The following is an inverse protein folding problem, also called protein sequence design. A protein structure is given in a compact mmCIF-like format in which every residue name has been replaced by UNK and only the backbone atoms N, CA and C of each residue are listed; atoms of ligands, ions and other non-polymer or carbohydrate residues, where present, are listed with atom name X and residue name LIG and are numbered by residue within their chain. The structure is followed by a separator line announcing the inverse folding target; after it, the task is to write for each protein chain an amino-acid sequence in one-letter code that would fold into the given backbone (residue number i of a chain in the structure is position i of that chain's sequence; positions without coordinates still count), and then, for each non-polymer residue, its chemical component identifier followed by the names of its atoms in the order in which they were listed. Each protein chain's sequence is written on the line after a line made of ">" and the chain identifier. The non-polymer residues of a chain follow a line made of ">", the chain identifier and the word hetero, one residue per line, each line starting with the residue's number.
data_IF_945870080496
#
_entry.id   IF_945870080496
#
_cell.length_a   1.000
_cell.length_b   1.000
_cell.length_c   1.000
_cell.angle_alpha   90.00
_cell.angle_beta   90.00
_cell.angle_gamma   90.00
#
_symmetry.space_group_name_H-M   'P 1'
#
loop_
_entity.id
_entity.type
_entity.pdbx_description
1 polymer ?
#
# COMPACT_ATOMS: atom_id res chain seq x y z
N UNK A 1 -29.64 -7.13 -20.74
CA UNK A 1 -29.13 -7.44 -19.69
C UNK A 1 -27.64 -6.16 -19.29
N UNK A 2 -27.94 -5.44 -18.22
CA UNK A 2 -27.09 -4.49 -18.23
C UNK A 2 -26.09 -5.35 -17.40
N UNK A 3 -24.47 -4.72 -17.42
CA UNK A 3 -23.47 -5.36 -16.83
C UNK A 3 -23.50 -5.38 -15.07
N UNK A 4 -24.21 -4.77 -14.56
CA UNK A 4 -24.51 -4.83 -13.00
C UNK A 4 -25.33 -6.31 -12.47
N UNK A 5 -26.40 -6.58 -14.04
CA UNK A 5 -27.27 -7.32 -13.82
C UNK A 5 -26.81 -8.79 -14.24
N UNK A 6 -25.29 -8.81 -14.94
CA UNK A 6 -24.66 -9.87 -15.17
C UNK A 6 -23.76 -10.53 -13.58
N UNK A 7 -23.28 -9.68 -13.28
CA UNK A 7 -22.75 -9.49 -11.77
C UNK A 7 -23.37 -9.72 -10.53
N UNK A 8 -24.48 -8.96 -10.63
CA UNK A 8 -25.66 -9.32 -9.37
C UNK A 8 -25.86 -10.57 -9.79
N UNK A 9 -26.38 -11.19 -10.87
CA UNK A 9 -26.58 -12.76 -11.06
C UNK A 9 -25.62 -13.53 -10.83
N UNK A 10 -24.38 -13.32 -11.35
CA UNK A 10 -23.41 -14.12 -10.78
C UNK A 10 -22.94 -14.05 -9.23
N UNK A 11 -22.84 -13.05 -8.26
CA UNK A 11 -23.01 -12.95 -7.35
C UNK A 11 -23.85 -13.82 -6.53
N UNK A 12 -25.10 -13.82 -7.26
CA UNK A 12 -26.58 -14.44 -6.57
C UNK A 12 -26.57 -16.02 -6.59
N UNK A 13 -25.68 -16.45 -8.33
CA UNK A 13 -25.44 -17.91 -8.35
C UNK A 13 -24.04 -18.50 -7.36
N UNK A 14 -22.82 -17.58 -6.80
CA UNK A 14 -21.65 -17.79 -5.90
C UNK A 14 -22.50 -18.47 -4.75
N UNK A 15 -23.76 -17.25 -3.94
CA UNK A 15 -24.48 -17.43 -2.93
C UNK A 15 -25.19 -18.61 -3.01
N UNK A 16 -26.23 -18.65 -4.39
CA UNK A 16 -27.11 -19.80 -4.31
C UNK A 16 -26.13 -21.69 -4.35
N UNK A 17 -24.46 -21.48 -4.78
CA UNK A 17 -24.05 -22.41 -4.73
C UNK A 17 -23.45 -22.63 -3.51
N UNK A 18 -23.37 -22.00 -3.04
CA UNK A 18 -22.26 -21.82 -1.90
C UNK A 18 -23.43 -22.16 -0.44
N UNK A 19 -24.84 -22.08 -0.79
CA UNK A 19 -25.66 -22.18 0.25
C UNK A 19 -26.56 -23.51 -0.10
N UNK A 20 -25.83 -24.19 -0.60
CA UNK A 20 -26.21 -26.12 -1.13
C UNK A 20 -25.09 -26.59 0.05
N UNK A 21 -25.66 -26.64 1.33
CA UNK A 21 -25.08 -26.64 2.76
C UNK A 21 -24.72 -28.11 3.33
N UNK A 22 -24.15 -28.92 2.43
CA UNK A 22 -23.27 -30.25 2.62
C UNK A 22 -22.19 -30.61 1.85
N UNK A 23 -22.27 -30.15 1.00
CA UNK A 23 -20.58 -30.63 0.26
C UNK A 23 -19.63 -29.47 -0.34
N UNK A 24 -17.76 -29.56 0.34
CA UNK A 24 -17.72 -28.36 -0.36
C UNK A 24 -17.24 -28.31 -2.10
N UNK A 25 -17.83 -29.58 -2.61
CA UNK A 25 -17.87 -29.52 -4.48
C UNK A 25 -19.42 -29.82 -4.27
N UNK A 26 -20.16 -28.48 -5.03
CA UNK A 26 -21.67 -28.41 -5.13
C UNK A 26 -21.44 -29.63 -6.54
N UNK A 27 -22.78 -30.54 -6.64
CA UNK A 27 -22.94 -31.09 -7.35
C UNK A 27 -23.11 -30.70 -8.76
N UNK A 28 -22.94 -31.45 -9.67
CA UNK A 28 -22.66 -31.19 -10.83
C UNK A 28 -24.27 -30.46 -11.71
N UNK A 29 -25.70 -31.23 -11.09
CA UNK A 29 -26.85 -30.98 -11.45
C UNK A 29 -26.90 -29.26 -10.69
N UNK A 30 -26.59 -29.28 -9.86
CA UNK A 30 -27.01 -27.84 -8.93
C UNK A 30 -25.93 -27.01 -9.42
N UNK A 31 -25.07 -27.04 -9.89
CA UNK A 31 -24.68 -25.67 -11.33
C UNK A 31 -25.08 -25.65 -12.14
N UNK A 32 -25.34 -26.46 -12.89
CA UNK A 32 -26.21 -26.28 -14.06
C UNK A 32 -27.37 -25.71 -13.96
N UNK A 33 -28.28 -26.19 -12.82
CA UNK A 33 -29.38 -25.96 -12.44
C UNK A 33 -29.51 -24.62 -12.12
N UNK A 34 -28.77 -23.61 -11.55
CA UNK A 34 -28.57 -22.61 -11.11
C UNK A 34 -27.25 -21.54 -11.86
N UNK A 35 -26.99 -22.28 -13.21
CA UNK A 35 -25.93 -21.05 -13.57
C UNK A 35 -26.92 -20.33 -15.02
N UNK A 36 -26.57 -18.94 -14.34
CA UNK A 36 -27.31 -17.67 -14.17
C UNK A 36 -27.86 -17.71 -16.17
N UNK A 37 -26.68 -18.08 -16.92
CA UNK A 37 -26.90 -18.10 -17.96
C UNK A 37 -27.08 -19.25 -18.75
N UNK A 38 -27.40 -20.33 -18.34
CA UNK A 38 -27.50 -21.86 -18.52
C UNK A 38 -28.61 -21.51 -19.86
N UNK A 39 -29.90 -20.71 -20.11
CA UNK A 39 -30.33 -20.58 -21.41
C UNK A 39 -29.85 -19.64 -22.11
N UNK A 40 -29.00 -18.74 -21.96
CA UNK A 40 -28.53 -17.99 -22.87
C UNK A 40 -27.77 -19.15 -24.07
N UNK A 41 -26.88 -19.85 -23.23
CA UNK A 41 -26.34 -21.07 -24.21
C UNK A 41 -27.04 -22.07 -24.55
N UNK A 42 -27.70 -22.40 -24.18
CA UNK A 42 -28.71 -23.84 -24.66
C UNK A 42 -29.85 -23.32 -26.42
N UNK A 43 -29.54 -21.83 -26.67
CA UNK A 43 -30.11 -21.43 -27.83
C UNK A 43 -29.25 -21.54 -28.81
N UNK A 44 -29.68 -21.84 -30.33
CA UNK A 44 -28.78 -22.57 -31.62
C UNK A 44 -29.58 -21.70 -32.46
N UNK A 45 -29.07 -20.84 -33.22
CA UNK A 45 -27.62 -20.54 -32.93
C UNK A 45 -27.86 -19.42 -31.86
N UNK A 46 -26.58 -19.06 -31.04
CA UNK A 46 -26.06 -18.37 -29.91
C UNK A 46 -26.79 -17.49 -30.49
N UNK A 47 -27.48 -16.61 -29.17
CA UNK A 47 -28.31 -15.34 -28.90
C UNK A 47 -27.06 -14.04 -30.21
N UNK A 48 -25.79 -14.32 -30.04
CA UNK A 48 -24.72 -13.52 -30.05
C UNK A 48 -24.75 -13.54 -31.61
N UNK A 49 -24.74 -14.53 -32.35
CA UNK A 49 -24.21 -14.31 -33.83
C UNK A 49 -26.20 -13.17 -34.53
N UNK A 50 -27.44 -13.20 -33.68
CA UNK A 50 -27.82 -12.10 -34.29
C UNK A 50 -27.99 -10.84 -33.76
N UNK A 51 -27.24 -10.51 -33.05
CA UNK A 51 -26.39 -9.33 -32.39
C UNK A 51 -25.63 -8.65 -33.57
N UNK A 52 -24.62 -9.27 -33.71
CA UNK A 52 -23.63 -9.32 -34.63
C UNK A 52 -24.19 -9.13 -36.34
N UNK A 53 -24.95 -10.27 -36.89
CA UNK A 53 -25.56 -9.67 -37.79
C UNK A 53 -26.69 -8.27 -38.34
N UNK A 54 -27.31 -7.92 -36.88
CA UNK A 54 -27.66 -6.46 -37.15
C UNK A 54 -26.71 -5.36 -36.89
N UNK A 55 -25.57 -5.58 -35.96
CA UNK A 55 -24.69 -4.65 -36.13
C UNK A 55 -23.90 -4.41 -37.78
N UNK A 56 -23.16 -5.59 -38.61
CA UNK A 56 -22.90 -5.44 -39.39
C UNK A 56 -24.35 -5.12 -40.79
N UNK A 57 -25.31 -5.39 -40.73
CA UNK A 57 -26.35 -4.65 -41.75
C UNK A 57 -26.42 -3.15 -41.23
N UNK A 58 -26.25 -3.09 -39.78
CA UNK A 58 -26.18 -1.57 -39.27
C UNK A 58 -24.99 -0.44 -40.19
N UNK A 59 -24.04 -1.44 -40.54
CA UNK A 59 -22.55 -0.38 -40.64
C UNK A 59 -22.83 -0.67 -41.87
N UNK A 60 -23.48 -1.97 -42.84
CA UNK A 60 -23.80 -1.81 -44.40
C UNK A 60 -24.58 -0.33 -44.95
N UNK A 61 -25.71 -0.42 -43.93
CA UNK A 61 -26.84 0.58 -44.28
C UNK A 61 -26.10 2.41 -43.90
N UNK A 62 -25.59 2.41 -42.90
CA UNK A 62 -24.87 4.05 -42.85
C UNK A 62 -23.46 3.94 -43.72
N UNK A 63 -23.02 3.04 -43.68
CA UNK A 63 -21.93 3.03 -45.07
C UNK A 63 -22.46 3.21 -46.52
N UNK A 64 -23.46 2.88 -46.84
CA UNK A 64 -24.24 3.30 -47.83
C UNK A 64 -24.87 5.07 -47.82
N UNK A 65 -25.20 5.52 -46.65
CA UNK A 65 -25.48 6.92 -46.12
C UNK A 65 -24.07 7.30 -46.16
N UNK A 66 -22.75 6.93 -46.00
CA UNK A 66 -21.35 7.35 -46.01
C UNK A 66 -21.13 7.37 -47.25
N UNK A 67 -21.34 7.08 -48.70
CA UNK A 67 -21.01 7.14 -50.34
C UNK A 67 -21.84 8.69 -50.40
N UNK A 68 -23.13 9.02 -50.06
CA UNK A 68 -23.71 10.18 -49.87
C UNK A 68 -22.60 11.81 -49.70
N UNK A 69 -22.43 12.77 -50.29
CA UNK A 69 -21.58 13.94 -49.79
C UNK A 69 -22.42 14.83 -49.21
N UNK A 70 -23.33 14.09 -48.01
CA UNK A 70 -23.78 14.90 -46.95
C UNK A 70 -23.89 13.69 -46.00
N UNK A 71 -23.55 12.99 -44.94
CA UNK A 71 -23.65 12.11 -44.27
C UNK A 71 -24.69 12.65 -43.15
N UNK A 72 -26.07 12.61 -43.13
CA UNK A 72 -26.75 12.72 -42.42
C UNK A 72 -26.93 11.95 -40.89
N UNK A 73 -26.99 12.95 -39.76
CA UNK A 73 -26.20 12.52 -38.39
C UNK A 73 -27.57 11.95 -38.12
N UNK A 74 -28.93 12.33 -38.59
CA UNK A 74 -29.82 11.14 -38.33
C UNK A 74 -29.98 10.08 -39.25
N UNK A 75 -29.31 9.58 -40.23
CA UNK A 75 -28.81 8.21 -40.55
C UNK A 75 -28.52 7.47 -39.54
N UNK A 76 -27.44 7.82 -38.53
CA UNK A 76 -26.97 7.20 -37.49
C UNK A 76 -27.91 6.40 -36.54
N UNK A 77 -28.58 7.29 -35.95
CA UNK A 77 -30.05 7.27 -34.93
C UNK A 77 -30.89 5.82 -35.76
N UNK A 78 -31.52 6.76 -37.08
CA UNK A 78 -32.53 5.97 -36.86
C UNK A 78 -32.40 4.49 -38.09
N UNK A 79 -31.19 4.00 -38.43
CA UNK A 79 -31.07 2.83 -38.49
C UNK A 79 -29.91 1.77 -37.30
N UNK A 80 -29.86 2.64 -36.12
CA UNK A 80 -29.06 2.26 -34.95
C UNK A 80 -29.88 0.96 -34.15
N UNK A 81 -29.32 -0.36 -34.34
CA UNK A 81 -30.75 -1.52 -34.04
C UNK A 81 -30.74 -1.84 -32.93
N UNK A 82 -29.99 -1.20 -31.58
CA UNK A 82 -30.17 -1.42 -29.84
C UNK A 82 -30.30 -0.19 -29.06
N UNK A 83 -31.55 0.73 -30.08
CA UNK A 83 -31.83 1.94 -29.27
C UNK A 83 -32.83 1.88 -27.77
N UNK A 84 -33.42 0.58 -28.15
CA UNK A 84 -34.35 0.21 -26.81
C UNK A 84 -34.12 -0.27 -26.03
N UNK A 85 -32.11 -1.09 -25.74
CA UNK A 85 -31.73 -1.75 -25.03
C UNK A 85 -30.95 -0.68 -24.03
N UNK A 86 -30.98 0.66 -25.06
CA UNK A 86 -30.33 2.05 -24.26
C UNK A 86 -31.07 3.24 -23.79
N UNK A 87 -32.33 2.62 -23.73
CA UNK A 87 -33.19 3.41 -23.73
C UNK A 87 -33.51 3.90 -22.04
N UNK A 88 -32.86 3.64 -21.07
CA UNK A 88 -32.65 3.97 -19.92
C UNK A 88 -31.80 4.36 -18.97
N UNK A 89 -31.32 4.99 -20.21
CA UNK A 89 -29.40 5.60 -19.88
C UNK A 89 -29.65 7.10 -20.05
N UNK A 90 -30.36 8.26 -19.44
CA UNK A 90 -30.61 9.27 -19.62
C UNK A 90 -29.05 10.31 -19.62
N UNK A 91 -28.55 11.01 -20.88
CA UNK A 91 -29.72 11.76 -21.61
C UNK A 91 -30.24 10.64 -23.24
N UNK A 92 -30.67 11.29 -23.81
CA UNK A 92 -31.08 10.99 -25.37
C UNK A 92 -29.65 10.33 -26.21
N UNK A 93 -29.23 9.12 -26.28
CA UNK A 93 -27.96 8.25 -26.73
C UNK A 93 -27.26 9.07 -28.07
N UNK A 94 -27.67 9.69 -29.14
CA UNK A 94 -27.78 10.34 -29.90
C UNK A 94 -28.53 11.96 -29.89
N UNK A 95 -26.95 12.89 -29.70
CA UNK A 95 -27.16 14.13 -29.71
C UNK A 95 -27.66 15.10 -31.40
N UNK A 96 -27.62 14.27 -32.25
CA UNK A 96 -27.96 15.13 -33.51
C UNK A 96 -27.14 15.81 -34.12
N UNK A 97 -25.94 16.58 -33.26
CA UNK A 97 -25.03 17.25 -33.52
C UNK A 97 -24.20 17.18 -35.16
N UNK A 98 -23.57 15.98 -34.85
CA UNK A 98 -22.61 15.83 -36.02
C UNK A 98 -22.46 13.93 -36.32
N UNK A 99 -22.60 13.80 -37.76
CA UNK A 99 -22.36 12.21 -38.45
C UNK A 99 -21.32 11.55 -37.30
N UNK A 100 -20.01 12.40 -37.18
CA UNK A 100 -18.88 11.57 -36.59
C UNK A 100 -18.90 11.69 -35.34
N UNK A 101 -19.67 12.26 -34.49
CA UNK A 101 -20.42 12.20 -33.06
C UNK A 101 -21.47 10.89 -32.48
N UNK A 102 -22.12 11.39 -33.55
CA UNK A 102 -23.51 10.11 -33.48
C UNK A 102 -22.56 8.62 -33.81
N UNK A 103 -21.56 8.60 -34.99
CA UNK A 103 -21.20 7.63 -35.53
C UNK A 103 -19.74 6.74 -34.23
N UNK A 104 -19.50 7.54 -33.41
CA UNK A 104 -18.29 7.33 -32.54
C UNK A 104 -19.16 6.87 -31.52
N UNK A 105 -20.19 7.23 -30.90
CA UNK A 105 -21.29 7.42 -30.29
C UNK A 105 -21.84 5.67 -29.98
N UNK A 106 -22.04 5.30 -31.57
CA UNK A 106 -23.14 3.98 -31.89
C UNK A 106 -21.96 2.90 -31.91
N UNK A 107 -20.55 3.41 -32.34
CA UNK A 107 -19.25 2.22 -32.43
C UNK A 107 -18.79 2.19 -30.59
N UNK A 108 -18.58 3.19 -29.83
CA UNK A 108 -18.80 2.60 -28.25
C UNK A 108 -19.85 1.82 -27.74
N UNK A 109 -21.21 2.01 -28.52
CA UNK A 109 -21.98 1.62 -27.80
C UNK A 109 -21.93 -0.30 -28.27
N UNK A 110 -21.79 -0.38 -29.54
CA UNK A 110 -20.93 -1.62 -29.90
C UNK A 110 -20.57 -2.04 -28.83
N UNK A 111 -18.87 -1.35 -28.65
CA UNK A 111 -18.17 -1.87 -27.79
C UNK A 111 -18.38 -2.30 -26.79
N UNK A 112 -19.19 -1.48 -25.93
CA UNK A 112 -20.01 -2.09 -25.00
C UNK A 112 -20.55 -3.56 -25.30
N UNK A 113 -21.74 -3.46 -26.08
CA UNK A 113 -22.50 -4.79 -26.31
C UNK A 113 -21.45 -6.11 -26.73
N UNK A 114 -20.40 -6.22 -27.32
CA UNK A 114 -19.90 -6.66 -27.52
C UNK A 114 -18.90 -7.56 -26.32
N UNK A 115 -18.86 -6.48 -25.87
CA UNK A 115 -17.91 -6.56 -24.22
C UNK A 115 -18.37 -7.69 -22.91
N UNK A 116 -19.63 -7.40 -22.92
CA UNK A 116 -20.85 -8.36 -22.52
C UNK A 116 -20.44 -9.74 -23.32
N UNK A 117 -20.93 -10.21 -24.35
CA UNK A 117 -20.86 -10.83 -24.99
C UNK A 117 -19.57 -11.78 -25.00
N UNK A 118 -18.12 -11.10 -25.00
CA UNK A 118 -17.07 -11.66 -24.89
C UNK A 118 -16.90 -12.02 -23.30
N UNK A 119 -17.07 -11.38 -22.53
CA UNK A 119 -17.59 -11.89 -21.00
C UNK A 119 -18.27 -13.16 -20.57
N UNK A 120 -19.26 -13.00 -21.45
CA UNK A 120 -20.32 -14.35 -21.79
C UNK A 120 -19.80 -15.65 -22.00
N UNK A 121 -18.74 -15.32 -23.04
CA UNK A 121 -17.97 -16.69 -23.89
C UNK A 121 -16.96 -17.11 -22.73
N UNK A 122 -16.11 -15.99 -22.14
CA UNK A 122 -15.01 -16.05 -21.10
C UNK A 122 -15.69 -17.13 -20.29
N UNK A 123 -17.08 -16.97 -19.92
CA UNK A 123 -17.66 -17.25 -18.71
C UNK A 123 -18.08 -18.73 -18.79
N UNK A 124 -17.90 -18.77 -20.15
CA UNK A 124 -18.92 -20.51 -20.39
C UNK A 124 -17.54 -21.64 -19.76
N UNK A 125 -16.75 -20.91 -19.52
CA UNK A 125 -15.80 -22.25 -19.08
C UNK A 125 -15.97 -22.92 -17.20
N UNK A 126 -16.61 -22.01 -16.82
CA UNK A 126 -16.98 -22.00 -15.43
C UNK A 126 -18.49 -22.86 -15.23
N UNK A 127 -18.98 -23.39 -16.46
CA UNK A 127 -20.51 -24.29 -16.87
C UNK A 127 -19.92 -25.56 -16.73
N UNK A 128 -19.06 -25.30 -17.90
CA UNK A 128 -17.89 -26.61 -17.61
C UNK A 128 -17.61 -27.68 -16.22
N UNK A 129 -16.89 -26.31 -15.86
CA UNK A 129 -15.86 -26.32 -14.43
C UNK A 129 -16.98 -27.33 -13.30
N UNK A 130 -16.56 -28.12 -12.62
CA UNK A 130 -17.41 -28.95 -11.85
C UNK A 130 -17.21 -28.47 -10.46
N UNK A 131 -15.93 -28.31 -10.25
CA UNK A 131 -15.13 -28.13 -8.56
C UNK A 131 -14.94 -26.60 -8.48
N UNK A 132 -14.48 -26.33 -7.48
CA UNK A 132 -13.98 -24.77 -7.10
C UNK A 132 -12.75 -24.48 -7.97
N UNK A 133 -11.91 -25.51 -7.74
CA UNK A 133 -10.14 -25.95 -7.69
C UNK A 133 -10.33 -25.88 -9.57
N UNK A 134 -11.17 -26.40 -10.11
CA UNK A 134 -11.01 -26.35 -11.30
C UNK A 134 -11.18 -25.24 -11.92
N UNK A 135 -12.37 -24.34 -11.22
CA UNK A 135 -12.68 -22.82 -11.54
C UNK A 135 -11.47 -21.97 -11.74
N UNK A 136 -10.81 -22.02 -10.55
CA UNK A 136 -9.72 -21.13 -9.95
C UNK A 136 -8.55 -21.75 -10.70
N UNK A 137 -7.70 -22.72 -11.55
CA UNK A 137 -7.12 -22.93 -11.60
C UNK A 137 -7.42 -22.69 -13.24
N UNK A 138 -8.68 -22.74 -13.83
CA UNK A 138 -8.87 -22.01 -15.38
C UNK A 138 -8.84 -20.61 -15.24
N UNK A 139 -8.94 -19.82 -13.65
CA UNK A 139 -9.22 -18.41 -13.63
C UNK A 139 -7.28 -18.10 -14.09
N UNK A 140 -6.69 -18.77 -13.30
CA UNK A 140 -5.04 -18.62 -13.28
C UNK A 140 -4.25 -18.91 -14.44
N UNK A 141 -5.25 -20.00 -15.21
CA UNK A 141 -3.99 -20.24 -16.86
C UNK A 141 -4.27 -19.31 -17.39
N UNK A 142 -6.10 -19.25 -17.67
CA UNK A 142 -6.76 -18.73 -19.06
C UNK A 142 -7.14 -17.25 -18.78
N UNK A 143 -7.84 -16.81 -17.58
CA UNK A 143 -8.31 -15.90 -17.81
C UNK A 143 -7.67 -14.22 -16.97
N UNK A 144 -6.79 -14.88 -16.04
CA UNK A 144 -6.76 -13.74 -15.09
C UNK A 144 -5.37 -13.20 -15.90
N UNK A 145 -5.62 -11.96 -16.05
CA UNK A 145 -4.27 -10.86 -16.78
C UNK A 145 -3.69 -10.33 -16.10
N UNK A 146 -3.25 -9.81 -14.78
CA UNK A 146 -3.26 -10.02 -13.47
C UNK A 146 -3.04 -10.44 -12.10
N UNK A 147 -1.97 -11.45 -11.61
CA UNK A 147 -1.88 -12.17 -10.61
C UNK A 147 -0.57 -12.17 -9.98
N UNK A 148 -1.40 -12.06 -8.31
CA UNK A 148 -0.61 -11.39 -7.32
C UNK A 148 -0.53 -12.26 -6.15
N UNK A 149 0.82 -12.43 -6.06
CA UNK A 149 0.80 -13.70 -4.52
C UNK A 149 2.16 -12.81 -4.25
N UNK A 150 2.42 -13.41 -2.62
CA UNK A 150 3.70 -13.29 -2.19
C UNK A 150 5.12 -14.64 -2.74
N UNK A 151 6.16 -13.66 -2.34
CA UNK A 151 7.29 -14.87 -2.75
C UNK A 151 7.51 -16.04 -2.28
N UNK A 152 6.66 -15.66 -0.60
CA UNK A 152 6.68 -16.84 0.30
C UNK A 152 5.58 -17.86 -0.40
N UNK A 153 4.50 -17.32 -1.01
CA UNK A 153 3.95 -18.33 -1.40
C UNK A 153 4.09 -18.62 -3.22
N UNK A 154 4.69 -18.17 -3.66
CA UNK A 154 5.58 -18.55 -4.83
C UNK A 154 6.42 -19.41 -4.49
N UNK A 155 6.95 -19.49 -3.82
CA UNK A 155 7.84 -20.67 -3.22
C UNK A 155 7.26 -21.85 -2.99
N UNK A 156 6.13 -21.83 -1.96
CA UNK A 156 5.71 -23.09 -1.73
C UNK A 156 4.80 -23.25 -2.87
N UNK A 157 4.19 -22.99 -3.71
CA UNK A 157 3.58 -22.85 -5.02
C UNK A 157 3.59 -23.68 -6.41
N UNK A 158 5.27 -23.38 -6.62
CA UNK A 158 6.02 -23.53 -7.39
C UNK A 158 5.69 -24.97 -7.99
N UNK A 159 5.85 -25.82 -7.53
CA UNK A 159 5.70 -27.00 -8.44
C UNK A 159 3.99 -27.17 -8.90
N UNK A 160 3.10 -27.12 -7.94
CA UNK A 160 1.94 -27.11 -8.13
C UNK A 160 1.43 -25.97 -9.26
N UNK A 161 1.99 -25.11 -9.93
CA UNK A 161 1.89 -23.75 -10.79
C UNK A 161 2.89 -23.95 -12.17
N UNK A 162 3.71 -24.99 -12.24
CA UNK A 162 4.97 -25.51 -13.19
C UNK A 162 3.27 -26.71 -13.79
N UNK A 163 2.99 -27.52 -13.28
CA UNK A 163 1.94 -28.92 -13.08
C UNK A 163 1.11 -28.68 -13.64
N UNK A 164 0.52 -27.79 -13.24
CA UNK A 164 -0.77 -26.78 -13.84
C UNK A 164 -0.41 -25.95 -15.34
N UNK A 165 0.55 -25.76 -15.43
CA UNK A 165 0.74 -24.99 -16.84
C UNK A 165 0.77 -23.55 -16.76
N UNK A 166 1.27 -23.07 -15.78
CA UNK A 166 1.40 -21.88 -15.84
C UNK A 166 2.15 -20.97 -16.19
N UNK A 167 1.58 -19.65 -16.87
CA UNK A 167 2.32 -19.05 -18.21
C UNK A 167 2.14 -17.29 -17.67
N UNK A 168 3.16 -16.68 -17.86
CA UNK A 168 3.05 -15.06 -17.77
C UNK A 168 4.53 -14.72 -18.50
N UNK A 169 4.41 -13.40 -18.92
CA UNK A 169 5.15 -12.32 -19.58
C UNK A 169 6.13 -11.60 -19.06
N UNK A 170 5.44 -11.21 -17.73
CA UNK A 170 6.10 -10.22 -17.06
C UNK A 170 6.15 -10.66 -15.95
N UNK A 171 7.21 -10.00 -15.02
CA UNK A 171 7.05 -10.38 -13.31
C UNK A 171 7.23 -9.06 -12.83
N UNK A 172 6.48 -8.36 -11.94
CA UNK A 172 6.49 -7.24 -11.15
C UNK A 172 6.46 -7.72 -9.91
N UNK A 173 7.79 -6.98 -9.02
CA UNK A 173 8.53 -7.32 -7.77
C UNK A 173 7.95 -5.93 -6.95
N UNK A 174 7.04 -5.85 -5.64
CA UNK A 174 7.34 -4.73 -5.33
C UNK A 174 8.11 -5.11 -3.81
N UNK A 175 8.53 -4.03 -3.00
CA UNK A 175 9.67 -4.40 -1.50
C UNK A 175 11.29 -5.05 -2.10
N UNK A 176 11.52 -5.29 -3.45
CA UNK A 176 12.26 -6.29 -3.95
C UNK A 176 13.64 -6.89 -2.96
N UNK A 177 13.88 -5.41 -2.38
CA UNK A 177 15.14 -5.19 -1.13
C UNK A 177 14.75 -5.71 0.21
N UNK A 178 13.54 -6.23 0.16
CA UNK A 178 13.18 -6.87 1.34
C UNK A 178 13.04 -8.96 1.42
N UNK A 179 13.33 -8.90 0.26
CA UNK A 179 13.06 -10.46 -0.35
C UNK A 179 14.00 -10.77 -0.17
N UNK A 180 14.06 -12.52 1.08
CA UNK A 180 15.75 -13.35 0.10
C UNK A 180 15.90 -13.09 -1.43
N UNK A 181 17.01 -13.58 -1.71
CA UNK A 181 17.98 -13.80 -3.05
C UNK A 181 17.15 -15.29 -3.60
N UNK A 182 17.31 -16.31 -2.96
CA UNK A 182 16.99 -17.33 -3.21
C UNK A 182 14.74 -17.01 -3.59
N UNK A 183 14.43 -16.36 -2.63
CA UNK A 183 12.94 -16.04 -2.90
C UNK A 183 12.34 -15.21 -4.26
N UNK A 184 13.71 -14.15 -4.07
CA UNK A 184 13.81 -13.62 -5.55
C UNK A 184 13.73 -14.30 -6.88
N UNK A 185 14.50 -15.05 -6.90
CA UNK A 185 14.53 -16.21 -8.39
C UNK A 185 13.47 -17.02 -8.70
N UNK A 186 12.70 -17.59 -7.64
CA UNK A 186 12.24 -18.98 -7.33
C UNK A 186 10.86 -18.21 -8.52
N UNK A 187 10.25 -16.78 -8.28
CA UNK A 187 8.99 -16.30 -9.20
C UNK A 187 9.60 -16.35 -10.52
N UNK A 188 11.10 -16.19 -10.85
CA UNK A 188 11.46 -16.25 -12.19
C UNK A 188 11.03 -17.22 -13.10
N UNK A 189 11.07 -18.72 -12.00
CA UNK A 189 10.55 -20.45 -12.71
C UNK A 189 9.27 -20.71 -12.49
N UNK A 190 8.03 -20.02 -11.98
CA UNK A 190 6.77 -20.89 -12.33
C UNK A 190 6.23 -21.49 -13.36
N UNK A 191 6.89 -20.99 -14.61
CA UNK A 191 6.56 -21.78 -15.72
C UNK A 191 7.08 -22.52 -16.63
N UNK A 192 7.00 -23.45 -17.39
CA UNK A 192 7.88 -24.21 -17.96
C UNK A 192 8.60 -23.41 -19.27
N UNK A 193 9.71 -23.57 -20.02
CA UNK A 193 10.34 -23.26 -20.73
C UNK A 193 9.38 -23.50 -21.90
N UNK A 194 9.20 -22.66 -22.96
CA UNK A 194 8.22 -22.81 -24.68
C UNK A 194 9.30 -22.43 -25.68
N UNK A 195 9.68 -23.65 -25.94
CA UNK A 195 10.04 -24.52 -26.87
C UNK A 195 12.11 -23.86 -27.07
N UNK A 196 12.47 -24.25 -25.96
CA UNK A 196 13.60 -24.39 -24.80
C UNK A 196 13.98 -22.93 -24.38
N UNK A 197 13.06 -22.19 -24.44
CA UNK A 197 13.73 -20.58 -23.82
C UNK A 197 12.36 -20.24 -22.75
N UNK A 198 13.03 -19.54 -21.82
CA UNK A 198 11.82 -17.98 -20.96
C UNK A 198 11.49 -17.77 -21.80
N UNK A 199 9.86 -17.94 -21.49
CA UNK A 199 8.69 -17.04 -21.77
C UNK A 199 8.79 -15.15 -21.35
N UNK A 200 9.62 -15.06 -19.93
CA UNK A 200 9.50 -13.82 -19.47
C UNK A 200 9.71 -12.83 -20.74
N UNK A 201 9.62 -11.60 -20.28
CA UNK A 201 10.03 -10.65 -21.55
C UNK A 201 10.13 -9.31 -20.39
N UNK A 202 9.78 -9.35 -19.66
CA UNK A 202 9.95 -7.97 -18.62
C UNK A 202 10.40 -8.44 -17.42
N UNK A 203 11.39 -7.86 -15.92
CA UNK A 203 11.43 -8.34 -14.78
C UNK A 203 11.68 -6.46 -14.66
N UNK A 204 10.51 -6.18 -14.04
CA UNK A 204 10.46 -4.85 -13.07
C UNK A 204 10.43 -5.57 -11.56
N UNK A 205 11.21 -4.69 -10.80
CA UNK A 205 11.52 -5.10 -9.72
C UNK A 205 11.74 -2.88 -9.01
N UNK A 206 10.93 -2.95 -7.80
CA UNK A 206 10.72 -1.35 -7.34
C UNK A 206 10.77 -2.18 -5.71
N UNK A 207 11.99 -1.41 -5.26
CA UNK A 207 12.51 -1.63 -3.80
C UNK A 207 13.37 -0.97 -3.41
N UNK A 208 14.47 -0.80 -1.93
CA UNK A 208 14.68 0.41 -1.72
C UNK A 208 15.79 0.01 -0.52
N UNK A 209 16.92 -0.23 -1.24
CA UNK A 209 17.91 -0.98 -0.50
C UNK A 209 18.72 -0.12 0.64
N UNK A 210 18.65 1.24 0.64
CA UNK A 210 18.96 1.88 1.66
C UNK A 210 17.83 1.44 3.17
N UNK A 211 16.60 1.20 3.21
CA UNK A 211 15.65 0.75 3.97
C UNK A 211 15.99 -0.75 4.39
N UNK A 212 15.32 -1.34 5.35
CA UNK A 212 15.64 -2.38 6.42
C UNK A 212 15.73 -4.12 4.64
N UNK A 213 16.49 -4.46 5.32
CA UNK A 213 16.91 -5.97 4.15
C UNK A 213 15.78 -6.83 4.72
N UNK A 214 15.97 -8.37 4.11
CA UNK A 214 14.98 -9.08 4.32
C UNK A 214 15.76 -9.86 5.83
N UNK A 215 14.58 -10.25 6.52
CA UNK A 215 14.80 -10.45 8.08
C UNK A 215 15.95 -12.21 8.52
N UNK A 216 16.87 -12.14 8.26
CA UNK A 216 17.52 -13.65 8.81
C UNK A 216 17.22 -13.72 10.14
N UNK A 217 16.98 -14.64 11.02
CA UNK A 217 16.61 -15.01 12.58
C UNK A 217 18.22 -15.21 13.06
N UNK A 218 19.02 -15.78 12.09
CA UNK A 218 20.24 -16.02 13.40
C UNK A 218 21.66 -15.54 12.22
N UNK A 219 22.15 -14.66 13.08
CA UNK A 219 23.03 -13.28 13.08
C UNK A 219 24.34 -14.12 12.24
N UNK A 220 24.79 -15.04 12.64
CA UNK A 220 26.16 -15.84 11.86
C UNK A 220 25.75 -15.94 10.41
N UNK A 221 24.47 -16.31 9.83
CA UNK A 221 24.91 -15.95 8.52
C UNK A 221 24.38 -14.67 7.88
N UNK A 222 23.68 -13.87 8.63
CA UNK A 222 24.30 -12.80 8.02
C UNK A 222 25.13 -12.15 8.00
N UNK A 223 25.84 -11.68 9.64
CA UNK A 223 27.39 -11.66 9.44
C UNK A 223 28.20 -12.15 8.62
N UNK A 224 28.67 -13.74 8.26
CA UNK A 224 29.84 -14.22 7.70
C UNK A 224 29.06 -15.04 6.73
N UNK A 225 27.95 -14.77 6.45
CA UNK A 225 27.98 -15.03 4.79
C UNK A 225 26.60 -14.23 3.95
N UNK A 226 26.60 -12.97 4.84
CA UNK A 226 25.64 -11.87 4.27
C UNK A 226 24.44 -12.59 3.46
N UNK A 227 23.99 -13.32 4.05
CA UNK A 227 22.60 -13.98 3.83
C UNK A 227 21.58 -12.82 4.04
N UNK A 228 21.17 -11.75 4.77
CA UNK A 228 20.77 -10.75 4.74
C UNK A 228 21.03 -9.96 2.91
N UNK A 229 21.51 -10.25 2.42
CA UNK A 229 21.31 -9.43 0.78
C UNK A 229 20.25 -10.12 -0.25
N UNK A 230 19.45 -9.12 -0.61
CA UNK A 230 18.26 -9.35 -1.43
C UNK A 230 18.84 -9.53 -2.84
N UNK A 231 18.45 -9.63 -3.99
CA UNK A 231 18.90 -9.80 -5.14
C UNK A 231 18.58 -8.50 -5.80
N UNK A 232 17.79 -7.81 -5.43
CA UNK A 232 17.63 -5.81 -5.52
C UNK A 232 18.89 -5.45 -5.04
N UNK A 233 19.02 -5.54 -3.85
CA UNK A 233 20.83 -4.83 -3.12
C UNK A 233 21.88 -5.24 -4.18
N UNK A 234 21.97 -6.58 -4.64
CA UNK A 234 23.35 -7.06 -5.48
C UNK A 234 23.26 -6.52 -6.40
N UNK A 235 21.90 -6.07 -7.30
CA UNK A 235 22.08 -6.04 -8.47
C UNK A 235 22.42 -4.38 -8.56
N UNK A 236 21.80 -3.55 -7.47
CA UNK A 236 22.03 -1.91 -7.48
C UNK A 236 23.80 -1.72 -6.93
N UNK A 237 24.45 -2.79 -6.38
CA UNK A 237 25.90 -2.64 -5.87
C UNK A 237 26.72 -3.71 -7.24
N UNK A 238 26.03 -4.12 -8.34
CA UNK A 238 26.83 -4.83 -9.55
C UNK A 238 26.71 -3.75 -10.15
N UNK A 239 25.80 -2.23 -10.34
CA UNK A 239 25.78 -0.96 -11.24
C UNK A 239 24.83 -1.64 -12.48
N UNK A 240 23.79 -2.37 -12.06
CA UNK A 240 22.67 -2.37 -13.14
C UNK A 240 21.84 -0.87 -13.01
N UNK A 241 21.79 -0.72 -14.11
CA UNK A 241 21.05 0.75 -14.43
C UNK A 241 20.09 0.48 -13.60
N UNK A 242 19.34 1.73 -12.71
CA UNK A 242 18.39 1.91 -12.26
C UNK A 242 17.39 2.94 -12.53
N UNK A 243 16.18 3.51 -12.43
CA UNK A 243 15.44 4.53 -11.99
C UNK A 243 15.98 4.82 -10.54
N UNK A 244 16.22 5.85 -10.19
CA UNK A 244 15.84 6.37 -8.38
C UNK A 244 15.02 7.28 -8.88
N UNK A 245 13.81 7.26 -7.77
CA UNK A 245 12.54 8.11 -7.97
C UNK A 245 13.28 8.89 -6.66
N UNK A 246 13.16 10.33 -7.12
CA UNK A 246 14.19 11.65 -6.43
C UNK A 246 12.76 12.77 -5.69
N UNK A 247 11.74 12.80 -5.96
CA UNK A 247 10.85 13.11 -5.13
C UNK A 247 9.76 12.77 -4.12
N UNK A 248 9.72 13.00 -3.02
CA UNK A 248 8.43 12.38 -1.94
C UNK A 248 7.38 12.72 -1.83
N UNK A 249 5.87 12.27 -1.59
CA UNK A 249 4.94 12.70 -1.42
C UNK A 249 4.40 12.69 -0.21
N UNK A 250 4.64 11.84 1.06
CA UNK A 250 4.17 11.33 1.91
C UNK A 250 4.21 12.17 3.32
N UNK A 251 5.49 12.94 3.64
CA UNK A 251 5.88 13.80 5.02
C UNK A 251 6.03 15.04 4.54
N UNK A 252 6.25 16.13 5.49
CA UNK A 252 6.03 17.77 5.33
C UNK A 252 7.52 17.63 5.50
N UNK A 253 8.43 18.51 4.01
CA UNK A 253 9.41 19.11 3.66
C UNK A 253 10.08 18.59 4.71
N UNK A 254 10.42 19.48 5.65
CA UNK A 254 11.38 19.36 6.84
C UNK A 254 11.65 17.72 7.18
N UNK A 255 10.91 16.91 7.48
CA UNK A 255 11.03 15.28 8.03
C UNK A 255 12.28 14.48 7.13
N UNK A 256 12.13 14.90 5.53
CA UNK A 256 12.70 13.98 4.81
C UNK A 256 14.13 14.96 4.81
N UNK A 257 14.53 15.97 5.25
CA UNK A 257 16.27 16.52 6.16
C UNK A 257 16.54 15.36 7.19
N UNK A 258 15.61 14.84 7.72
CA UNK A 258 16.37 13.44 8.58
C UNK A 258 16.91 12.56 7.64
N UNK A 259 16.45 12.06 6.77
CA UNK A 259 17.18 10.88 5.90
C UNK A 259 17.38 10.96 4.74
N UNK A 260 16.90 11.96 3.66
CA UNK A 260 17.46 12.30 2.16
C UNK A 260 19.00 12.27 2.35
N UNK A 261 19.91 12.91 2.86
CA UNK A 261 21.56 12.36 2.77
C UNK A 261 21.59 11.11 2.29
N UNK A 262 20.69 10.34 2.47
CA UNK A 262 21.10 8.87 2.26
C UNK A 262 20.77 8.58 0.45
N UNK A 263 20.01 9.45 0.17
CA UNK A 263 19.64 8.63 -1.09
C UNK A 263 20.42 10.04 -2.07
N UNK A 264 20.65 9.47 -3.33
CA UNK A 264 20.79 11.06 -4.39
C UNK A 264 19.45 12.08 -5.18
N UNK A 265 19.64 13.04 -4.31
CA UNK A 265 18.63 13.97 -4.53
C UNK A 265 17.42 13.85 -4.25
N UNK A 266 17.50 13.43 -3.30
CA UNK A 266 15.38 13.29 -2.98
C UNK A 266 15.15 14.65 -2.09
N UNK A 267 14.02 15.31 -3.42
CA UNK A 267 13.28 16.51 -2.98
C UNK A 267 11.78 16.19 -2.07
N UNK A 268 11.09 16.78 -2.53
CA UNK A 268 10.08 16.80 -2.03
C UNK A 268 8.36 17.28 -3.49
N UNK A 269 7.31 16.24 -3.72
CA UNK A 269 6.73 16.47 -4.59
C UNK A 269 6.00 17.83 -4.21
N UNK A 270 5.81 18.80 -5.43
CA UNK A 270 4.94 20.10 -5.04
C UNK A 270 3.72 20.35 -4.26
N UNK A 271 2.71 18.88 -4.31
CA UNK A 271 1.08 18.89 -3.54
C UNK A 271 1.63 19.41 -2.17
N UNK A 272 2.66 18.32 -1.33
CA UNK A 272 3.28 18.68 -0.06
C UNK A 272 3.09 20.02 0.27
N UNK A 273 3.80 20.77 -0.42
CA UNK A 273 4.00 21.87 0.10
C UNK A 273 2.67 22.90 -0.07
N UNK A 274 1.77 22.31 -0.85
CA UNK A 274 0.35 22.85 -1.18
C UNK A 274 -0.46 22.66 0.10
N UNK A 275 -0.05 21.30 0.42
CA UNK A 275 -0.95 20.48 1.73
C UNK A 275 -1.57 21.24 2.97
N UNK A 276 -2.55 21.87 3.29
CA UNK A 276 -2.90 22.62 4.69
C UNK A 276 -2.21 22.50 5.56
N UNK A 277 -2.35 20.63 5.81
CA UNK A 277 -1.71 20.15 6.84
C UNK A 277 -0.10 20.26 7.20
N UNK A 278 0.51 20.05 6.09
CA UNK A 278 1.87 20.73 5.89
C UNK A 278 2.62 21.99 6.08
N UNK A 279 1.20 23.20 6.53
CA UNK A 279 1.69 24.44 6.57
C UNK A 279 1.13 24.95 7.82
N UNK A 280 0.42 23.72 8.82
CA UNK A 280 0.08 24.42 10.28
C UNK A 280 1.40 23.33 11.05
N UNK A 281 1.27 24.65 12.04
CA UNK A 281 2.41 23.86 12.90
C UNK A 281 1.81 22.99 13.97
N UNK A 282 2.57 21.95 14.84
CA UNK A 282 1.98 20.79 15.29
C UNK A 282 1.73 21.31 16.60
N UNK A 283 0.38 22.10 16.71
CA UNK A 283 -0.27 22.63 18.03
C UNK A 283 0.28 22.01 19.63
N UNK A 284 1.17 22.99 20.14
CA UNK A 284 1.53 22.27 21.86
C UNK A 284 2.61 22.31 21.24
N UNK A 285 3.74 22.43 20.42
CA UNK A 285 4.79 21.87 19.86
C UNK A 285 5.36 23.44 19.17
N UNK A 286 7.02 23.58 19.56
CA UNK A 286 7.76 24.47 18.99
C UNK A 286 8.13 24.19 17.43
N UNK A 287 8.67 22.95 17.61
CA UNK A 287 9.15 22.50 16.34
C UNK A 287 8.01 20.90 15.84
N UNK A 288 8.04 20.87 14.51
CA UNK A 288 7.65 19.35 14.35
C UNK A 288 7.93 18.11 14.34
N UNK A 289 9.69 18.55 14.58
CA UNK A 289 10.53 17.28 15.03
C UNK A 289 11.71 17.74 15.86
N UNK A 290 11.81 16.82 16.75
CA UNK A 290 12.70 17.16 18.04
C UNK A 290 13.32 15.76 18.42
N UNK A 291 14.48 15.37 18.71
CA UNK A 291 15.35 15.02 19.14
C UNK A 291 15.36 15.67 20.48
N UNK A 292 14.90 14.50 21.75
CA UNK A 292 14.55 15.05 23.49
C UNK A 292 15.41 14.26 24.47
N UNK A 293 16.46 14.94 24.96
CA UNK A 293 17.15 14.18 25.62
C UNK A 293 16.52 13.69 26.47
N UNK A 294 17.06 11.94 26.84
CA UNK A 294 16.03 11.04 28.41
C UNK A 294 17.32 10.55 29.34
N UNK A 295 17.75 11.54 30.56
CA UNK A 295 18.85 10.64 31.22
C UNK A 295 18.21 10.03 31.77
N UNK A 296 18.93 9.34 33.02
CA UNK A 296 18.55 8.48 33.97
C UNK A 296 17.65 8.63 34.73
N UNK A 297 16.62 7.50 34.88
CA UNK A 297 15.15 7.84 35.93
C UNK A 297 15.09 7.26 37.04
N UNK A 298 15.26 7.95 38.07
CA UNK A 298 15.72 6.68 39.62
C UNK A 298 16.93 6.35 39.60
N UNK A 299 18.05 7.10 39.16
CA UNK A 299 19.34 6.09 38.65
C UNK A 299 19.68 5.22 38.45
N UNK A 300 18.69 5.12 37.45
CA UNK A 300 18.85 3.88 36.37
C UNK A 300 18.43 4.55 34.92
N UNK A 301 19.32 4.13 33.35
CA UNK A 301 19.15 4.63 32.36
C UNK A 301 18.36 3.07 31.35
N UNK A 302 18.49 2.58 30.77
CA UNK A 302 18.27 0.99 30.37
C UNK A 302 18.32 0.39 31.66
N UNK A 303 17.02 -0.38 32.02
CA UNK A 303 17.23 -1.59 32.38
C UNK A 303 16.57 -2.86 31.79
N UNK A 304 16.80 -3.84 32.17
CA UNK A 304 16.81 -5.38 31.34
C UNK A 304 15.83 -6.14 32.54
N UNK A 305 14.94 -6.24 32.34
CA UNK A 305 14.17 -7.42 33.44
C UNK A 305 14.61 -8.95 32.79
N UNK A 306 14.75 -9.05 31.48
CA UNK A 306 15.36 -10.88 31.14
C UNK A 306 16.70 -10.12 29.96
N UNK A 307 17.37 -11.05 29.68
CA UNK A 307 18.55 -10.39 28.78
C UNK A 307 17.69 -10.14 27.31
N UNK A 308 19.01 -9.10 26.98
CA UNK A 308 17.95 -8.63 25.57
C UNK A 308 16.61 -8.06 25.70
N UNK A 309 16.29 -7.50 26.90
CA UNK A 309 14.89 -6.61 27.22
C UNK A 309 15.02 -5.25 28.02
N UNK A 310 15.42 -4.05 26.66
CA UNK A 310 15.49 -2.71 27.10
C UNK A 310 14.25 -2.15 27.24
N UNK A 311 14.55 -1.18 28.27
CA UNK A 311 13.04 -0.35 28.90
C UNK A 311 13.40 1.23 28.61
N UNK A 312 12.36 2.31 28.60
CA UNK A 312 12.87 3.64 28.69
C UNK A 312 11.20 4.59 28.62
N UNK A 313 10.72 5.09 29.51
CA UNK A 313 9.56 6.01 29.39
C UNK A 313 9.43 6.89 28.47
N UNK A 314 8.32 6.43 27.72
CA UNK A 314 8.10 7.61 26.29
C UNK A 314 6.65 8.17 26.44
N UNK A 315 5.69 7.38 27.12
CA UNK A 315 4.38 7.43 27.65
C UNK A 315 3.92 8.65 27.56
N UNK A 316 4.53 9.86 28.60
CA UNK A 316 4.56 11.06 29.16
C UNK A 316 3.70 11.99 27.52
N UNK A 317 4.83 11.72 26.77
CA UNK A 317 4.69 12.50 25.59
C UNK A 317 3.20 12.14 24.89
N UNK A 318 2.71 10.97 24.71
CA UNK A 318 1.65 10.64 24.27
C UNK A 318 0.28 11.06 24.99
N UNK A 319 0.72 10.88 26.47
CA UNK A 319 -0.65 11.41 27.30
C UNK A 319 -0.77 12.56 27.13
N UNK A 320 0.41 13.70 27.07
CA UNK A 320 0.32 15.45 26.57
C UNK A 320 -0.37 15.47 25.33
N UNK A 321 -0.30 15.24 24.32
CA UNK A 321 -0.51 15.19 23.26
C UNK A 321 -1.98 14.39 23.13
N UNK A 322 -2.42 13.96 23.97
CA UNK A 322 -3.88 13.79 23.86
C UNK A 322 -4.92 14.49 24.84
N UNK A 323 -4.11 14.87 25.94
CA UNK A 323 -4.84 16.14 26.82
C UNK A 323 -5.04 17.41 25.83
N UNK A 324 -3.72 17.68 25.20
CA UNK A 324 -4.03 18.71 23.58
C UNK A 324 -5.42 18.09 22.90
N UNK A 325 -5.76 17.01 22.86
CA UNK A 325 -6.61 17.06 21.70
C UNK A 325 -6.04 16.29 20.64
N UNK A 326 -5.20 15.67 20.66
CA UNK A 326 -4.75 14.76 19.64
C UNK A 326 -5.68 13.76 18.92
N UNK A 327 -5.92 13.11 17.81
CA UNK A 327 -6.43 12.13 17.72
C UNK A 327 -5.80 11.19 18.06
N UNK A 328 -6.09 9.99 18.76
CA UNK A 328 -5.10 8.97 19.17
C UNK A 328 -5.10 8.21 18.17
N UNK A 329 -5.47 7.64 16.69
CA UNK A 329 -5.69 6.96 15.49
C UNK A 329 -4.50 8.08 14.91
N UNK A 330 -4.22 9.09 15.20
CA UNK A 330 -3.20 9.34 14.34
C UNK A 330 -1.28 9.36 14.73
N UNK A 331 -1.85 8.91 16.01
CA UNK A 331 -0.55 8.51 17.14
C UNK A 331 -0.32 7.21 16.80
N UNK A 332 1.69 6.96 16.67
CA UNK A 332 2.38 5.56 17.03
C UNK A 332 3.54 5.58 17.42
N UNK A 333 3.54 5.19 18.06
CA UNK A 333 4.74 4.88 19.29
C UNK A 333 5.62 3.99 18.62
N UNK A 334 6.43 3.75 18.01
CA UNK A 334 7.60 3.07 17.20
C UNK A 334 8.87 3.01 18.07
N UNK A 335 9.23 2.02 18.74
CA UNK A 335 10.71 1.71 19.09
C UNK A 335 11.87 0.98 18.85
N UNK A 336 12.92 0.80 19.25
CA UNK A 336 13.73 -0.15 18.18
C UNK A 336 13.94 -1.29 19.25
N UNK A 337 13.52 -1.68 20.02
CA UNK A 337 13.64 -3.12 21.04
C UNK A 337 11.86 -3.87 21.09
N UNK A 338 12.12 -4.77 21.24
CA UNK A 338 10.25 -5.42 21.34
C UNK A 338 10.45 -5.32 22.60
N UNK A 339 11.01 -5.74 23.69
CA UNK A 339 11.31 -5.25 25.23
C UNK A 339 10.37 -3.78 25.19
N UNK A 340 10.84 -3.09 24.87
CA UNK A 340 10.14 -1.75 24.99
C UNK A 340 8.95 -1.13 24.13
N UNK A 341 8.58 -2.32 23.26
CA UNK A 341 7.19 -2.21 22.64
C UNK A 341 6.11 -3.47 23.71
N UNK A 342 6.46 -4.16 23.95
CA UNK A 342 5.87 -4.73 25.40
C UNK A 342 5.36 -3.90 26.41
N UNK A 343 6.50 -3.54 26.94
CA UNK A 343 6.62 -2.36 27.79
C UNK A 343 5.34 -1.43 28.12
N UNK A 344 5.61 -0.39 26.41
CA UNK A 344 4.72 0.63 26.20
C UNK A 344 2.94 0.13 25.97
N UNK A 345 3.29 -1.42 24.98
CA UNK A 345 1.84 -2.02 24.99
C UNK A 345 1.26 -1.85 26.12
N UNK A 346 1.82 -2.81 27.59
CA UNK A 346 1.34 -2.98 28.35
C UNK A 346 0.80 -1.59 29.12
N UNK A 347 1.78 -0.66 29.13
CA UNK A 347 1.00 0.54 29.80
C UNK A 347 0.03 1.14 29.67
N UNK A 348 0.26 1.45 28.13
CA UNK A 348 -0.74 2.17 27.27
C UNK A 348 -2.21 0.99 27.67
N UNK A 349 -2.43 -0.08 27.89
CA UNK A 349 -3.71 -0.93 28.02
C UNK A 349 -4.03 -0.77 29.07
N UNK A 350 -3.35 -0.80 30.39
CA UNK A 350 -3.41 -0.72 31.81
C UNK A 350 -4.00 0.46 32.26
N UNK A 351 -2.72 1.70 31.71
CA UNK A 351 -3.32 3.26 32.46
C UNK A 351 -4.33 4.06 31.55
N UNK A 352 -4.26 3.70 30.16
CA UNK A 352 -5.18 4.50 29.55
C UNK A 352 -6.39 3.97 28.70
N UNK A 353 -6.01 2.66 28.15
CA UNK A 353 -7.63 2.25 27.69
C UNK A 353 -8.95 2.39 28.51
N UNK A 354 -8.68 2.72 29.69
CA UNK A 354 -10.56 2.68 30.46
C UNK A 354 -10.64 4.03 30.49
N UNK A 355 -9.62 5.20 30.15
CA UNK A 355 -9.58 6.63 30.33
C UNK A 355 -9.81 7.32 28.82
N UNK A 356 -11.36 7.85 29.01
CA UNK A 356 -11.78 8.45 27.66
C UNK A 356 -11.21 9.44 26.83
N UNK A 357 -10.47 10.22 27.44
CA UNK A 357 -9.50 11.24 27.63
C UNK A 357 -8.35 10.74 27.01
N UNK A 358 -7.48 9.61 27.14
CA UNK A 358 -6.18 9.57 26.68
C UNK A 358 -6.29 8.60 25.82
N UNK A 359 -7.35 7.34 25.57
CA UNK A 359 -7.51 6.23 24.41
C UNK A 359 -6.40 5.74 24.82
N UNK A 360 -6.12 4.89 23.46
CA UNK A 360 -5.08 3.97 23.00
C UNK A 360 -4.51 4.32 21.60
N UNK A 361 -3.39 4.76 21.24
CA UNK A 361 -2.46 4.74 20.33
C UNK A 361 -2.63 4.17 19.31
N UNK A 362 -2.96 4.51 17.75
CA UNK A 362 -3.30 4.04 16.57
C UNK A 362 -2.66 1.83 17.00
N UNK A 363 -1.00 2.17 17.06
CA UNK A 363 -0.26 1.34 17.07
C UNK A 363 1.17 1.56 17.74
N UNK A 364 1.34 0.26 18.48
CA UNK A 364 2.93 0.28 19.69
C UNK A 364 3.63 -0.59 19.05
N UNK A 365 4.65 -0.31 17.98
CA UNK A 365 5.20 -1.45 17.76
C UNK A 365 6.69 -1.42 17.26
N UNK A 366 8.15 -2.27 17.09
CA UNK A 366 8.69 -1.95 16.37
C UNK A 366 9.71 -1.32 15.49
N UNK A 367 10.47 -0.58 14.92
CA UNK A 367 10.81 -0.32 13.53
C UNK A 367 10.50 -1.02 12.73
N UNK A 368 11.30 -2.10 12.92
CA UNK A 368 11.34 -3.14 11.89
C UNK A 368 9.56 -3.96 11.38
N UNK A 369 8.76 -4.08 12.66
CA UNK A 369 7.71 -4.59 12.16
C UNK A 369 6.51 -3.36 11.89
N UNK A 370 7.08 -1.74 11.49
CA UNK A 370 6.41 -0.85 11.57
C UNK A 370 6.30 -0.19 9.94
N UNK A 371 7.83 -1.17 9.18
CA UNK A 371 8.31 -0.75 7.65
C UNK A 371 7.11 -0.70 6.84
N UNK A 372 6.69 -0.87 6.86
CA UNK A 372 5.29 -0.11 5.66
C UNK A 372 4.25 0.73 6.24
N UNK A 373 4.16 0.69 7.20
CA UNK A 373 3.60 1.98 8.70
C UNK A 373 3.89 3.26 8.00
N UNK A 374 2.94 3.92 8.12
CA UNK A 374 3.12 5.29 8.40
C UNK A 374 2.28 6.26 9.03
N UNK A 375 2.09 7.00 9.92
CA UNK A 375 1.14 7.66 11.18
C UNK A 375 1.17 9.13 11.09
N UNK A 376 0.35 10.14 10.73
CA UNK A 376 0.46 11.92 10.81
C UNK A 376 1.53 12.20 11.83
N UNK A 377 1.27 11.30 13.19
CA UNK A 377 2.89 11.68 14.11
C UNK A 377 3.17 10.38 14.43
N UNK A 378 4.85 10.29 14.97
CA UNK A 378 4.95 9.41 15.82
C UNK A 378 6.55 9.93 16.36
N UNK A 379 6.20 8.98 17.42
CA UNK A 379 6.82 9.26 18.77
C UNK A 379 7.85 7.69 18.96
N UNK A 380 8.95 8.08 19.21
CA UNK A 380 10.22 7.70 18.26
C UNK A 380 11.49 7.12 19.67
N UNK A 381 11.15 5.53 20.22
CA UNK A 381 11.91 5.45 21.40
C UNK A 381 13.36 4.79 20.97
N UNK A 382 14.42 5.31 21.43
CA UNK A 382 15.95 4.88 20.77
C UNK A 382 16.25 3.96 21.90
N UNK A 383 15.40 3.94 22.96
CA UNK A 383 15.73 2.94 24.48
C UNK A 383 17.25 3.35 24.95
N UNK A 384 17.93 2.71 24.00
CA UNK A 384 19.71 2.70 24.32
C UNK A 384 20.28 4.04 25.46
N UNK A 385 21.26 3.36 26.44
CA UNK A 385 21.89 4.25 27.24
C UNK A 385 23.26 4.05 27.29
N UNK A 386 23.56 2.69 26.75
CA UNK A 386 24.91 2.18 27.19
C UNK A 386 25.54 1.97 25.78
N UNK A 387 25.18 1.40 24.79
CA UNK A 387 25.47 0.48 23.31
C UNK A 387 25.06 1.51 22.60
N UNK A 388 25.08 1.46 21.33
CA UNK A 388 24.03 1.98 19.99
C UNK A 388 22.82 0.28 19.55
N UNK A 389 23.73 -0.80 19.93
CA UNK A 389 22.87 -2.45 19.26
C UNK A 389 22.99 -2.22 18.03
N UNK A 390 21.53 -2.95 17.84
CA UNK A 390 21.05 -3.33 16.25
C UNK A 390 20.96 -1.48 15.42
N UNK A 391 20.83 -0.67 16.48
CA UNK A 391 20.30 0.54 15.45
C UNK A 391 21.27 0.84 14.92
N UNK A 392 22.47 0.51 14.77
CA UNK A 392 24.00 0.69 14.17
C UNK A 392 24.26 0.64 12.77
N UNK A 393 23.01 -0.24 12.40
CA UNK A 393 22.62 -0.48 10.79
C UNK A 393 21.78 0.88 10.55
N UNK A 394 22.56 1.81 9.69
CA UNK A 394 21.82 2.98 9.08
C UNK A 394 21.08 2.99 8.46
N UNK A 395 20.40 1.50 7.80
CA UNK A 395 19.30 1.31 7.27
C UNK A 395 17.58 1.55 8.12
N UNK A 396 18.06 0.75 9.37
CA UNK A 396 16.77 1.05 10.19
C UNK A 396 16.91 2.28 10.84
N UNK A 397 17.73 3.29 10.90
CA UNK A 397 17.55 4.89 11.22
C UNK A 397 17.17 5.49 10.29
N UNK A 398 16.82 5.18 8.92
CA UNK A 398 16.55 5.65 7.65
C UNK A 398 14.84 5.38 8.01
N UNK A 399 14.25 4.10 8.16
CA UNK A 399 13.20 3.78 8.50
C UNK A 399 12.56 4.23 9.88
N UNK A 400 13.58 4.29 10.69
CA UNK A 400 12.83 5.14 11.89
C UNK A 400 12.28 6.42 11.58
N UNK A 401 13.33 7.49 11.31
CA UNK A 401 13.17 8.98 10.76
C UNK A 401 12.08 9.07 9.79
N UNK A 402 11.62 8.04 9.03
CA UNK A 402 10.74 8.25 7.78
C UNK A 402 9.45 7.74 7.79
N UNK A 403 9.03 7.55 9.40
CA UNK A 403 7.53 6.84 9.34
C UNK A 403 6.18 7.94 9.77
N UNK A 404 6.88 9.69 10.10
CA UNK A 404 6.30 10.21 10.26
C UNK A 404 5.92 11.16 8.98
N UNK A 405 4.41 11.62 9.06
CA UNK A 405 4.26 12.84 8.25
C UNK A 405 4.19 14.28 8.26
N UNK A 406 3.67 14.40 9.91
CA UNK A 406 3.35 15.83 10.01
C UNK A 406 4.37 16.49 11.74
N UNK A 407 5.22 15.46 11.72
CA UNK A 407 5.71 15.40 13.40
C UNK A 407 6.50 14.26 13.96
N UNK A 408 7.81 14.14 14.22
CA UNK A 408 8.67 12.86 14.71
C UNK A 408 9.21 13.43 15.75
N UNK A 409 8.95 13.10 17.22
CA UNK A 409 9.38 12.86 18.36
C UNK A 409 10.47 11.85 19.27
N UNK A 410 11.84 11.93 19.02
CA UNK A 410 12.69 11.55 19.15
C UNK A 410 13.53 11.10 20.52
N UNK A 411 13.25 10.01 21.47
CA UNK A 411 13.62 10.09 22.55
C UNK A 411 14.62 9.36 22.69
N UNK A 412 15.81 9.64 23.48
CA UNK A 412 17.26 8.41 23.97
C UNK A 412 18.19 9.78 24.70
N UNK A 413 19.23 8.57 24.73
CA UNK A 413 20.34 9.50 25.39
C UNK A 413 20.93 10.24 23.84
N UNK A 414 21.02 11.21 24.18
CA UNK A 414 21.48 12.14 22.74
C UNK A 414 22.95 11.62 22.51
N UNK A 415 24.07 11.99 23.86
CA UNK A 415 25.34 11.39 24.29
C UNK A 415 25.88 10.01 23.41
N UNK A 416 24.35 9.52 23.50
CA UNK A 416 25.51 8.23 22.96
C UNK A 416 25.38 7.93 21.38
N UNK A 417 24.26 8.54 20.93
CA UNK A 417 24.11 8.39 19.81
C UNK A 417 24.79 9.59 18.61
N UNK A 418 25.14 10.55 19.14
CA UNK A 418 25.88 11.40 18.72
C UNK A 418 27.46 11.42 18.31
N UNK A 419 27.67 10.44 18.89
CA UNK A 419 28.98 10.15 19.18
C UNK A 419 28.91 8.91 17.93
N UNK A 420 28.25 8.08 17.49
CA UNK A 420 28.23 7.59 15.90
C UNK A 420 28.75 7.98 14.92
N UNK A 421 29.49 7.42 14.35
CA UNK A 421 29.97 8.26 13.30
C UNK A 421 28.75 7.94 12.02
N UNK A 422 28.41 6.93 12.18
CA UNK A 422 27.97 6.30 11.39
C UNK A 422 26.22 7.32 11.08
N UNK A 423 25.69 7.58 11.91
CA UNK A 423 24.45 8.81 12.67
C UNK A 423 24.65 10.12 12.52
N UNK A 424 26.42 10.38 11.91
CA UNK A 424 26.58 11.78 12.40
C UNK A 424 25.62 12.58 12.05
N UNK A 425 25.44 12.55 10.10
CA UNK A 425 24.47 13.42 9.56
C UNK A 425 23.15 13.52 9.89
N UNK A 426 22.46 12.31 10.12
CA UNK A 426 21.37 12.29 10.53
C UNK A 426 21.36 13.30 12.03
N UNK A 427 22.27 12.71 13.39
CA UNK A 427 21.95 13.28 14.36
C UNK A 427 22.74 14.73 14.46
N UNK A 428 23.19 15.35 13.44
CA UNK A 428 23.81 16.60 13.41
C UNK A 428 22.20 17.63 12.90
N UNK A 429 21.40 17.16 11.92
CA UNK A 429 20.02 17.33 11.87
C UNK A 429 19.37 17.59 13.01
N UNK A 430 18.95 15.98 13.53
CA UNK A 430 18.19 16.50 14.57
C UNK A 430 17.99 17.28 16.23
N UNK A 431 19.74 17.32 15.71
CA UNK A 431 20.48 18.54 16.91
C UNK A 431 20.87 20.08 16.36
N UNK A 432 19.71 20.21 15.48
CA UNK A 432 19.57 21.87 15.06
C UNK A 432 18.45 22.31 15.92
N UNK A 433 17.58 21.50 17.04
CA UNK A 433 16.71 22.20 17.76
C UNK A 433 17.13 22.05 19.29
N UNK A 434 16.91 22.61 20.08
CA UNK A 434 17.68 22.27 21.69
C UNK A 434 16.89 21.00 21.95
N UNK A 435 17.58 20.05 22.60
CA UNK A 435 17.75 18.77 23.35
C UNK A 435 16.26 18.55 24.32
N UNK A 436 16.09 19.76 25.25
CA UNK A 436 14.87 19.78 25.76
C UNK A 436 13.63 20.01 25.62
N UNK A 437 12.52 19.44 25.69
CA UNK A 437 11.44 19.34 24.51
C UNK A 437 10.50 20.73 24.73
N UNK A 438 10.50 21.21 23.80
CA UNK A 438 10.04 22.80 23.68
C UNK A 438 8.53 22.98 23.27
N UNK A 439 7.46 23.04 24.52
CA UNK A 439 6.23 23.14 24.16
C UNK A 439 5.68 24.43 24.30
N UNK A 440 4.09 24.63 23.75
CA UNK A 440 3.45 25.51 23.59
C UNK A 440 1.86 25.12 24.70
N UNK A 441 1.90 25.10 25.61
CA UNK A 441 0.90 24.18 26.37
C UNK A 441 -0.62 25.17 26.39
N UNK A 442 -0.44 26.02 25.80
CA UNK A 442 -1.61 27.24 25.60
C UNK A 442 -2.52 26.96 24.78
N UNK A 443 -1.76 25.84 23.08
CA UNK A 443 -2.65 25.50 22.12
C UNK A 443 -2.93 24.18 22.28
N UNK A 444 -4.34 24.14 22.05
CA UNK A 444 -4.87 23.07 21.61
C UNK A 444 -4.53 22.32 19.95
N UNK A 445 -5.07 21.47 20.16
CA UNK A 445 -4.84 20.91 18.67
C UNK A 445 -6.30 21.59 17.56
N UNK A 446 -7.12 21.60 18.07
CA UNK A 446 -8.02 22.68 16.76
C UNK A 446 -7.41 24.13 16.46
N UNK A 447 -6.50 24.29 17.68
CA UNK A 447 -5.78 25.87 17.13
C UNK A 447 -5.06 25.48 15.87
N UNK A 448 -4.72 26.41 15.18
CA UNK A 448 -4.00 26.54 13.99
C UNK A 448 -2.80 27.59 13.62
N UNK A 449 -1.71 27.26 14.21
CA UNK A 449 -0.81 28.03 13.72
C UNK A 449 0.32 27.67 12.57
N UNK A 450 0.93 29.14 11.68
CA UNK A 450 1.44 28.46 10.63
C UNK A 450 3.41 28.19 11.02
N UNK A 451 3.88 27.46 10.43
CA UNK A 451 5.28 26.87 10.58
C UNK A 451 6.21 27.89 11.10
N UNK A 452 5.91 29.21 9.94
CA UNK A 452 6.83 30.08 10.45
C UNK A 452 6.79 31.15 11.57
N UNK A 453 5.19 31.21 13.01
CA UNK A 453 5.48 31.91 13.85
C UNK A 453 5.91 31.47 14.69
N UNK A 454 7.68 31.52 15.39
CA UNK A 454 7.79 31.89 16.49
C UNK A 454 9.20 32.10 16.72
N UNK A 455 9.75 32.60 16.94
CA UNK A 455 11.36 32.74 17.10
C UNK A 455 11.17 33.18 18.75
N UNK A 456 11.02 33.69 19.44
CA UNK A 456 10.64 35.01 20.36
C UNK A 456 10.13 34.60 21.99
N UNK A 457 9.88 33.14 22.50
CA UNK A 457 9.42 33.05 24.10
C UNK A 457 9.85 31.55 24.17
N UNK A 458 11.31 31.57 24.56
CA UNK A 458 11.86 30.42 25.10
C UNK A 458 12.73 31.20 25.93
N UNK A 459 12.17 31.71 27.64
CA UNK A 459 12.61 31.65 28.89
C UNK A 459 11.41 30.51 30.23
N UNK A 460 12.17 29.85 30.59
CA UNK A 460 11.68 29.08 31.63
C UNK A 460 10.74 27.73 31.44
N UNK A 461 10.97 26.88 30.79
CA UNK A 461 10.23 25.62 30.52
C UNK A 461 10.22 24.62 31.88
N UNK A 462 9.35 24.22 32.94
CA UNK A 462 9.89 23.40 33.88
C UNK A 462 10.06 21.93 33.71
N UNK A 463 10.76 21.07 33.90
CA UNK A 463 11.00 19.52 33.73
C UNK A 463 9.82 19.04 33.33
N UNK A 464 9.70 18.14 31.96
CA UNK A 464 8.52 17.55 31.42
C UNK A 464 7.93 16.77 32.01
N UNK A 465 8.62 15.71 33.70
CA UNK A 465 7.49 14.92 34.14
C UNK A 465 6.81 15.99 35.36
N UNK A 466 7.44 17.29 35.93
CA UNK A 466 6.45 17.78 36.67
C UNK A 466 5.15 18.47 35.88
N UNK A 467 4.85 18.24 34.51
CA UNK A 467 4.03 19.06 34.10
C UNK A 467 2.09 17.72 34.16
N UNK A 468 3.23 16.34 33.87
CA UNK A 468 1.70 14.99 33.76
C UNK A 468 1.71 14.41 35.32
N UNK A 469 2.14 15.27 36.62
CA UNK A 469 2.24 14.53 37.56
C UNK A 469 1.46 15.73 38.71
N UNK A 470 0.39 16.43 38.22
CA UNK A 470 -0.63 17.36 38.31
C UNK A 470 -1.74 17.16 37.20
#
# INVERSE_FOLDING_TARGET
>A
MRIIQVFARWEKFESDVAQSKANPNPSAKAVRDHFPFTRYFADNPPPLFKVFARWEKFESDVAQSKANPNPSAKAVRDHFPFTRYFADNPPPLFKDVSFDENWEIAQGSWRYIRGIFTQLEEFRSFELLRSGRDRTDYLLIKEAKIIAMTCTHAALRQKDLVELGFRYDTILMEEAAQILEVETFIPLLLQNPQDGRSRLKRWIMIGDHHQLPPVVQNIVFQKYSNMEQSLFARFVRLGVPHVLLNQQGRARAEIPDLYNWRYEQLGNLPHIEALPESQRANSGFAFSYQLIDVPDFNGSGETTLSPYFYQNLGEALFTYMRILGYPAEKISIITTYNGQASLLRDVVQTRYAGNPLIGVSHKVSTVDKYQRGLNDYIILSLVRTRNIGHLRDVRRLVVALSRARLGLYVLGRVSLFQNCLEFATAFQRLCKYPQKLMIIPHETYAMSRKVNYFFLFFQNNPPFCSILSK
#
